data_IF_782527139071
#
_entry.id   IF_782527139071
#
_cell.length_a   1.000
_cell.length_b   1.000
_cell.length_c   1.000
_cell.angle_alpha   90.00
_cell.angle_beta   90.00
_cell.angle_gamma   90.00
#
_symmetry.space_group_name_H-M   'P 1'
#
loop_
_entity.id
_entity.type
_entity.pdbx_description
1 polymer ?
#
# COMPACT_ATOMS: atom_id res chain seq x y z
N UNK A 1 5.97 18.28 6.35
CA UNK A 1 5.68 16.96 6.11
C UNK A 1 6.40 16.05 5.75
N UNK A 2 6.80 14.60 6.19
CA UNK A 2 7.83 14.19 5.45
C UNK A 2 6.99 13.36 4.41
N UNK A 3 7.65 13.16 3.23
CA UNK A 3 7.37 12.81 1.83
C UNK A 3 7.33 10.97 1.80
N UNK A 4 6.21 10.89 1.68
CA UNK A 4 5.79 9.28 1.71
C UNK A 4 5.25 8.72 0.38
N UNK A 5 5.69 7.20 0.33
CA UNK A 5 5.30 6.33 -1.03
C UNK A 5 3.91 7.21 -1.41
N UNK A 6 3.64 7.07 -2.63
CA UNK A 6 2.04 7.56 -3.31
C UNK A 6 1.89 6.47 -2.97
N UNK A 7 0.39 6.42 -2.55
CA UNK A 7 -0.95 5.69 -2.91
C UNK A 7 -1.88 5.20 -3.99
N UNK A 8 -1.42 4.09 -4.52
CA UNK A 8 -3.27 4.71 -6.11
C UNK A 8 -4.58 3.92 -5.54
N UNK A 9 -5.25 4.30 -5.72
CA UNK A 9 -6.24 3.34 -5.68
C UNK A 9 -6.67 2.43 -6.53
N UNK A 10 -6.49 1.37 -6.71
CA UNK A 10 -6.99 0.03 -7.35
C UNK A 10 -8.17 -0.58 -7.19
N UNK A 11 -9.50 -0.20 -8.31
CA UNK A 11 -10.23 -0.58 -8.29
C UNK A 11 -10.74 -1.90 -8.82
N UNK A 12 -9.47 -2.33 -9.81
CA UNK A 12 -9.23 -3.92 -10.18
C UNK A 12 -8.12 -4.26 -9.97
N UNK A 13 -8.19 -5.52 -9.34
CA UNK A 13 -6.55 -5.93 -8.34
C UNK A 13 -6.21 -7.01 -9.41
N UNK A 14 -4.96 -7.41 -9.19
CA UNK A 14 -4.36 -8.44 -10.28
C UNK A 14 -4.87 -9.95 -9.82
N UNK A 15 -4.97 -10.45 -10.65
CA UNK A 15 -5.77 -12.05 -10.49
C UNK A 15 -5.15 -13.35 -9.54
N UNK A 16 -4.18 -12.72 -9.40
CA UNK A 16 -3.41 -13.31 -7.99
C UNK A 16 -4.03 -12.99 -6.66
N UNK A 17 -4.87 -11.86 -6.61
CA UNK A 17 -5.33 -11.50 -5.16
C UNK A 17 -6.99 -11.25 -5.76
N UNK A 18 -7.45 -12.30 -4.12
CA UNK A 18 -9.10 -12.30 -4.14
C UNK A 18 -9.47 -10.83 -4.14
N UNK A 19 -10.39 -11.06 -4.86
CA UNK A 19 -11.34 -9.43 -4.50
C UNK A 19 -12.19 -9.94 -3.27
N UNK A 20 -12.42 -8.94 -2.33
CA UNK A 20 -13.00 -9.18 -1.11
C UNK A 20 -13.90 -8.08 -0.97
N UNK A 21 -15.36 -8.08 -1.26
CA UNK A 21 -16.37 -7.08 -0.98
C UNK A 21 -16.33 -6.54 0.54
N UNK A 22 -16.32 -5.23 0.54
CA UNK A 22 -16.33 -4.57 1.79
C UNK A 22 -14.78 -3.62 1.98
N UNK A 23 -13.80 -4.11 1.42
CA UNK A 23 -12.63 -3.57 1.78
C UNK A 23 -12.03 -2.82 0.15
N UNK A 24 -11.24 -1.57 0.59
CA UNK A 24 -10.68 -1.04 -0.92
C UNK A 24 -9.27 -1.01 -0.59
N UNK A 25 -8.34 -1.34 -2.26
CA UNK A 25 -7.58 -2.11 -2.56
C UNK A 25 -6.50 -0.63 -2.67
N UNK A 26 -5.17 0.02 -2.10
CA UNK A 26 -4.49 0.89 -2.87
C UNK A 26 -2.96 -0.13 -3.31
N UNK A 27 -2.68 0.42 -4.39
CA UNK A 27 -1.33 0.02 -4.89
C UNK A 27 0.04 1.10 -4.53
N UNK A 28 0.81 0.71 -4.22
CA UNK A 28 2.31 1.35 -3.99
C UNK A 28 2.95 2.02 -5.18
N UNK A 29 3.14 3.12 -5.40
CA UNK A 29 3.60 3.91 -6.44
C UNK A 29 4.97 3.14 -6.55
N UNK A 30 5.50 2.53 -7.48
CA UNK A 30 6.74 1.96 -7.45
C UNK A 30 7.49 2.66 -7.80
N UNK A 31 7.15 3.81 -8.18
CA UNK A 31 8.07 4.57 -8.66
C UNK A 31 8.29 5.79 -7.67
N UNK A 32 10.32 6.40 -7.87
CA UNK A 32 10.50 7.34 -7.01
C UNK A 32 11.73 6.71 -6.15
N UNK A 33 12.23 8.00 -5.63
CA UNK A 33 13.45 7.64 -4.61
C UNK A 33 13.02 7.04 -3.47
N UNK A 34 11.56 7.36 -2.94
CA UNK A 34 11.14 7.08 -1.64
C UNK A 34 10.83 5.01 -1.49
N UNK A 35 10.56 5.06 -2.70
CA UNK A 35 10.03 3.11 -2.86
C UNK A 35 11.37 2.65 -2.76
N UNK A 36 12.35 3.39 -3.95
CA UNK A 36 13.73 2.17 -3.92
C UNK A 36 13.95 2.58 -2.60
N UNK A 37 14.45 3.25 -1.67
CA UNK A 37 15.00 3.74 -0.21
C UNK A 37 14.25 2.49 0.58
N UNK A 38 12.77 2.05 0.51
CA UNK A 38 12.03 1.13 1.18
C UNK A 38 12.16 0.12 0.65
N UNK A 39 12.43 -0.45 -0.34
CA UNK A 39 13.03 -1.96 -0.84
C UNK A 39 14.71 -2.20 -0.79
N UNK A 40 15.62 -1.02 -0.42
CA UNK A 40 16.65 -1.34 0.24
C UNK A 40 17.08 -1.14 1.73
N UNK A 41 16.02 -0.44 2.67
CA UNK A 41 15.92 -0.82 3.89
C UNK A 41 14.97 -1.62 4.56
N UNK A 42 14.28 -2.64 3.48
CA UNK A 42 13.53 -3.94 3.40
C UNK A 42 12.52 -3.44 5.02
N UNK A 43 12.01 -2.38 4.77
CA UNK A 43 10.95 -2.03 5.36
C UNK A 43 9.78 -0.98 4.98
N UNK A 44 8.70 -1.70 5.40
CA UNK A 44 7.36 -0.53 5.14
C UNK A 44 6.73 -0.14 6.78
N UNK A 45 6.80 1.38 7.10
CA UNK A 45 5.86 1.92 7.76
C UNK A 45 4.96 2.56 7.68
N UNK A 46 3.88 1.72 7.93
CA UNK A 46 1.89 2.55 7.41
C UNK A 46 1.81 4.12 8.71
N UNK A 47 1.70 5.04 8.13
CA UNK A 47 0.91 5.57 9.73
C UNK A 47 -0.56 6.16 9.06
N UNK A 48 -1.32 5.34 9.91
CA UNK A 48 -2.72 5.70 9.99
C UNK A 48 -3.28 7.49 10.92
N UNK A 49 -3.72 8.16 10.33
CA UNK A 49 -4.31 9.09 11.40
C UNK A 49 -5.10 9.11 12.07
N UNK A 50 -5.29 9.31 13.28
CA UNK A 50 -6.10 9.10 14.56
C UNK A 50 -7.68 8.89 13.92
N UNK A 51 -8.50 10.15 12.99
CA UNK A 51 -9.61 9.91 12.84
C UNK A 51 -10.49 8.44 11.69
N UNK A 52 -9.19 7.32 11.84
CA UNK A 52 -9.42 5.99 11.44
C UNK A 52 -9.83 5.22 12.53
N UNK A 53 -10.75 4.79 12.55
CA UNK A 53 -11.74 3.95 13.80
C UNK A 53 -11.59 2.24 13.28
N UNK A 54 -10.91 0.91 14.12
CA UNK A 54 -11.24 0.05 13.33
C UNK A 54 -10.30 -0.18 12.23
N UNK A 55 -9.51 0.50 11.49
CA UNK A 55 -9.18 -0.02 10.30
C UNK A 55 -8.25 -1.27 10.57
N UNK A 56 -8.39 -2.24 9.80
CA UNK A 56 -7.60 -3.39 9.68
C UNK A 56 -6.95 -3.16 8.49
N UNK A 57 -5.72 -3.18 8.16
CA UNK A 57 -4.87 -3.48 6.80
C UNK A 57 -3.83 -4.38 6.26
N UNK A 58 -4.13 -5.05 5.18
CA UNK A 58 -3.47 -6.14 5.38
C UNK A 58 -2.35 -5.72 3.92
N UNK A 59 -1.09 -6.29 4.29
CA UNK A 59 0.14 -6.11 3.08
C UNK A 59 0.10 -7.03 2.18
N UNK A 60 -0.09 -6.97 0.84
CA UNK A 60 0.45 -8.08 -0.28
C UNK A 60 1.31 -7.54 -1.14
N UNK A 61 2.32 -8.39 -1.44
CA UNK A 61 3.34 -8.42 -2.58
C UNK A 61 2.70 -9.52 -3.47
N UNK A 62 2.79 -9.20 -5.04
CA UNK A 62 2.58 -9.69 -6.05
C UNK A 62 3.76 -9.88 -6.79
N UNK A 63 3.62 -10.96 -6.72
CA UNK A 63 5.00 -11.63 -7.67
C UNK A 63 4.76 -11.83 -9.65
N UNK A 64 4.93 -10.69 -10.36
CA UNK A 64 4.43 -11.11 -11.65
C UNK A 64 5.86 -11.76 -12.49
#
# INVERSE_FOLDING_TARGET
AMGGVRINHAPQVPAAVPVRPRVSYFELDPHGALYERMLKARSISIHVPAGFEGIALELIAVIA
#
